data_IF_573206593799
#
_entry.id   IF_573206593799
#
_cell.length_a   1.000
_cell.length_b   1.000
_cell.length_c   1.000
_cell.angle_alpha   90.00
_cell.angle_beta   90.00
_cell.angle_gamma   90.00
#
_symmetry.space_group_name_H-M   'P 1'
#
loop_
_entity.id
_entity.type
_entity.pdbx_description
1 polymer ?
#
# COMPACT_ATOMS: atom_id res chain seq x y z
N UNK A 1 -23.96 -12.50 -9.93
CA UNK A 1 -24.59 -12.15 -9.52
C UNK A 1 -25.17 -11.64 -11.09
N UNK A 2 -25.81 -11.79 -12.09
CA UNK A 2 -26.66 -11.33 -13.59
C UNK A 2 -26.39 -10.32 -13.16
N UNK A 3 -25.73 -9.36 -14.40
CA UNK A 3 -25.01 -8.24 -14.61
C UNK A 3 -24.38 -7.59 -13.58
N UNK A 4 -24.23 -7.75 -12.23
CA UNK A 4 -23.60 -7.05 -11.39
C UNK A 4 -22.16 -7.53 -10.69
N UNK A 5 -21.74 -8.71 -11.77
CA UNK A 5 -20.43 -9.58 -11.51
C UNK A 5 -20.51 -10.70 -10.79
N UNK A 6 -18.80 -10.89 -10.20
CA UNK A 6 -19.06 -12.31 -9.35
C UNK A 6 -19.03 -12.23 -7.96
N UNK A 7 -19.76 -12.80 -6.93
CA UNK A 7 -19.61 -12.30 -5.86
C UNK A 7 -19.17 -13.83 -4.72
N UNK A 8 -18.40 -13.76 -4.13
CA UNK A 8 -17.60 -14.64 -2.93
C UNK A 8 -18.08 -13.96 -1.74
N UNK A 9 -18.30 -15.44 -1.18
CA UNK A 9 -18.57 -15.46 0.59
C UNK A 9 -17.35 -16.13 1.32
N UNK A 10 -16.79 -15.83 2.06
CA UNK A 10 -15.78 -16.31 2.48
C UNK A 10 -15.78 -16.25 4.08
N UNK A 11 -15.23 -16.88 4.59
CA UNK A 11 -14.76 -17.06 6.31
C UNK A 11 -13.62 -17.55 6.00
N UNK A 12 -12.70 -16.78 7.22
CA UNK A 12 -11.84 -16.95 7.60
C UNK A 12 -11.49 -16.55 8.86
N UNK A 13 -9.61 -17.02 9.31
CA UNK A 13 -9.12 -16.28 10.37
C UNK A 13 -8.06 -15.45 10.19
N UNK A 14 -8.32 -14.61 11.18
CA UNK A 14 -6.73 -13.45 11.03
C UNK A 14 -5.88 -13.65 11.87
N UNK A 15 -4.48 -13.64 11.50
CA UNK A 15 -3.57 -13.58 12.48
C UNK A 15 -2.69 -12.47 12.75
N UNK A 16 -2.12 -12.23 14.09
CA UNK A 16 -1.32 -11.09 14.20
C UNK A 16 0.03 -10.88 13.78
N UNK A 17 0.54 -9.65 12.91
CA UNK A 17 1.21 -9.97 11.86
C UNK A 17 2.60 -10.22 12.48
N UNK A 18 2.61 -9.61 13.99
CA UNK A 18 4.01 -10.31 14.31
C UNK A 18 4.30 -11.57 15.54
N UNK A 19 3.09 -11.59 15.83
CA UNK A 19 3.40 -13.07 16.68
C UNK A 19 2.42 -13.89 15.94
N UNK A 20 2.15 -13.91 14.89
CA UNK A 20 1.50 -14.91 14.40
C UNK A 20 0.35 -15.86 14.69
N UNK A 21 0.01 -15.27 15.98
CA UNK A 21 -1.42 -16.02 16.79
C UNK A 21 -2.85 -15.33 15.90
N UNK A 22 -3.71 -16.14 16.39
CA UNK A 22 -4.84 -16.06 15.88
C UNK A 22 -5.12 -14.66 16.78
N UNK A 23 -6.13 -13.75 15.62
CA UNK A 23 -6.46 -12.32 16.37
C UNK A 23 -8.13 -12.52 16.32
N UNK A 24 -8.14 -13.14 15.50
CA UNK A 24 -9.89 -13.48 15.55
C UNK A 24 -10.34 -13.94 13.90
N UNK A 25 -11.80 -14.00 13.61
CA UNK A 25 -12.48 -14.72 12.56
C UNK A 25 -13.58 -13.78 12.14
N UNK A 26 -13.33 -13.53 10.55
CA UNK A 26 -13.95 -12.63 9.70
C UNK A 26 -15.17 -13.56 8.81
N UNK A 27 -15.93 -12.99 8.56
CA UNK A 27 -16.88 -13.17 7.11
C UNK A 27 -16.94 -12.21 6.96
N UNK A 28 -16.47 -12.12 5.06
CA UNK A 28 -16.92 -11.44 4.18
C UNK A 28 -17.53 -11.59 3.02
N UNK A 29 -18.35 -10.44 2.09
CA UNK A 29 -18.43 -10.77 0.96
C UNK A 29 -17.77 -9.59 -0.07
N UNK A 30 -17.09 -10.93 -1.24
CA UNK A 30 -16.07 -9.58 -2.50
C UNK A 30 -17.30 -9.95 -3.50
N UNK A 31 -17.42 -8.53 -4.04
CA UNK A 31 -18.05 -8.44 -5.61
C UNK A 31 -16.95 -8.13 -6.34
N UNK A 32 -16.81 -8.73 -7.41
CA UNK A 32 -15.58 -8.42 -8.49
C UNK A 32 -16.65 -7.92 -9.75
N UNK A 33 -16.94 -6.33 -9.53
CA UNK A 33 -17.89 -6.13 -11.23
C UNK A 33 -17.31 -6.28 -12.00
N UNK A 34 -17.85 -6.49 -13.27
CA UNK A 34 -17.72 -6.85 -14.84
C UNK A 34 -17.24 -5.51 -15.15
N UNK A 35 -17.58 -4.43 -14.34
CA UNK A 35 -16.64 -2.48 -14.74
C UNK A 35 -15.82 -2.67 -14.33
N UNK A 36 -14.69 -1.78 -14.85
CA UNK A 36 -13.43 -1.50 -14.61
C UNK A 36 -13.76 -0.65 -13.44
N UNK A 37 -13.98 -1.32 -12.06
CA UNK A 37 -14.22 -0.65 -10.86
C UNK A 37 -13.33 -1.51 -9.69
N UNK A 38 -13.05 -0.87 -8.61
CA UNK A 38 -12.84 -1.87 -7.60
C UNK A 38 -13.43 -2.62 -7.51
N UNK A 39 -13.27 -4.02 -6.22
CA UNK A 39 -13.80 -4.90 -5.86
C UNK A 39 -14.79 -4.49 -4.42
N UNK A 40 -16.46 -4.41 -4.73
CA UNK A 40 -17.16 -4.05 -3.56
C UNK A 40 -16.82 -5.11 -2.20
N UNK A 41 -16.25 -4.76 -1.40
CA UNK A 41 -15.90 -5.29 0.13
C UNK A 41 -16.66 -5.08 1.48
N UNK A 42 -17.80 -5.95 1.99
CA UNK A 42 -18.08 -6.05 3.14
C UNK A 42 -17.39 -6.59 4.08
N UNK A 43 -17.45 -6.81 5.10
CA UNK A 43 -16.40 -7.71 5.91
C UNK A 43 -17.18 -7.06 7.38
N UNK A 44 -17.03 -8.75 8.42
CA UNK A 44 -17.52 -8.32 9.91
C UNK A 44 -16.74 -9.05 10.52
N UNK A 45 -15.54 -9.02 11.56
CA UNK A 45 -14.28 -9.22 11.74
C UNK A 45 -15.15 -9.34 13.66
N UNK A 46 -14.49 -10.87 14.23
CA UNK A 46 -14.59 -10.88 15.73
C UNK A 46 -13.46 -11.02 15.96
N UNK A 47 -12.91 -10.12 16.93
CA UNK A 47 -11.07 -9.78 17.42
C UNK A 47 -11.24 -10.76 18.98
N UNK A 48 -9.85 -11.19 19.12
CA UNK A 48 -9.65 -11.70 20.39
C UNK A 48 -9.10 -10.52 21.22
N UNK A 49 -8.48 -9.08 20.91
CA UNK A 49 -7.74 -8.44 21.52
C UNK A 49 -8.91 -7.18 21.79
N UNK A 50 -9.33 -6.92 23.26
CA UNK A 50 -9.80 -5.63 23.28
C UNK A 50 -9.85 -4.24 22.36
N UNK A 51 -10.69 -3.52 21.59
CA UNK A 51 -10.69 -2.89 21.11
C UNK A 51 -9.49 -1.42 21.30
N UNK A 52 -9.55 -1.25 23.25
CA UNK A 52 -8.50 -0.11 23.82
C UNK A 52 -7.33 -0.46 23.87
N UNK A 53 -7.53 -2.12 23.27
CA UNK A 53 -5.63 -2.18 24.21
C UNK A 53 -5.24 -1.58 22.36
N UNK A 54 -5.85 -1.86 21.77
CA UNK A 54 -5.23 -1.55 19.97
C UNK A 54 -5.27 -0.08 19.85
N UNK A 55 -6.23 0.49 20.57
CA UNK A 55 -5.79 1.97 20.21
C UNK A 55 -4.78 2.57 21.60
N UNK A 56 -4.40 1.89 22.41
CA UNK A 56 -3.46 2.22 23.49
C UNK A 56 -2.23 1.85 22.66
N UNK A 57 -1.65 0.85 22.03
CA UNK A 57 -0.86 0.39 20.99
C UNK A 57 -0.07 1.40 19.83
N UNK A 58 -1.48 1.52 19.38
CA UNK A 58 -1.44 2.51 18.19
C UNK A 58 -1.10 3.84 18.33
N UNK A 59 -1.77 4.06 19.99
CA UNK A 59 -0.96 5.80 20.61
C UNK A 59 0.19 5.93 21.43
N UNK A 60 0.66 4.70 21.52
CA UNK A 60 2.43 4.64 21.79
C UNK A 60 3.03 4.44 21.02
N UNK A 61 2.50 3.92 19.69
CA UNK A 61 3.59 3.99 18.13
C UNK A 61 3.48 5.51 17.91
N UNK A 62 2.22 5.54 17.43
CA UNK A 62 2.04 7.32 17.27
C UNK A 62 3.33 8.42 18.15
N UNK A 63 2.97 8.24 19.51
CA UNK A 63 3.74 8.99 20.30
C UNK A 63 5.55 8.53 20.40
N UNK A 64 5.78 7.62 19.62
CA UNK A 64 7.55 7.44 19.75
C UNK A 64 7.80 7.61 18.34
N UNK A 65 6.92 7.43 17.33
CA UNK A 65 7.36 8.40 16.05
C UNK A 65 7.16 9.75 16.03
N UNK A 66 6.40 10.43 17.00
CA UNK A 66 6.26 12.11 17.21
C UNK A 66 7.40 12.66 18.14
N UNK A 67 8.12 12.15 18.77
CA UNK A 67 8.95 12.27 20.05
C UNK A 67 10.07 12.44 19.31
N UNK A 68 10.36 11.77 17.80
CA UNK A 68 11.83 11.91 16.99
C UNK A 68 11.98 13.12 16.60
N UNK A 69 13.16 13.59 16.27
CA UNK A 69 13.80 14.80 16.37
C UNK A 69 13.99 14.83 14.73
N UNK A 70 14.44 13.72 14.02
CA UNK A 70 15.02 13.68 12.59
C UNK A 70 13.61 12.55 12.08
N UNK A 71 13.45 12.99 11.16
CA UNK A 71 12.63 12.36 10.00
C UNK A 71 13.41 10.77 10.20
N UNK A 72 12.16 9.93 9.50
CA UNK A 72 12.63 8.52 9.51
C UNK A 72 12.64 8.47 8.26
N UNK A 73 14.34 7.35 7.62
CA UNK A 73 14.21 7.34 6.39
C UNK A 73 14.72 5.36 6.32
N UNK A 74 14.24 4.61 5.18
CA UNK A 74 14.34 3.65 5.30
C UNK A 74 14.33 3.58 3.66
N UNK A 75 15.67 2.42 3.76
CA UNK A 75 15.24 1.58 2.05
C UNK A 75 15.52 0.08 2.30
N UNK A 76 14.79 -0.37 1.17
CA UNK A 76 15.17 -1.85 0.83
C UNK A 76 14.68 -2.72 2.40
N UNK A 77 13.37 -2.25 2.65
CA UNK A 77 12.44 -3.43 3.62
C UNK A 77 11.60 -4.00 3.30
N UNK A 78 11.81 -5.40 3.69
CA UNK A 78 13.10 -6.46 4.58
C UNK A 78 13.94 -6.21 2.85
N UNK A 79 15.46 -6.21 3.78
CA UNK A 79 16.65 -6.37 2.72
C UNK A 79 15.98 -7.79 1.89
N UNK A 80 17.59 -7.84 1.16
CA UNK A 80 17.65 -9.38 0.35
C UNK A 80 17.59 -10.63 1.35
N UNK A 81 17.74 -10.69 2.18
CA UNK A 81 17.38 -11.78 3.13
C UNK A 81 16.39 -11.77 4.40
N UNK A 82 15.45 -11.12 3.61
CA UNK A 82 14.13 -10.79 4.84
C UNK A 82 14.02 -10.05 5.93
N UNK A 83 15.41 -9.40 6.31
CA UNK A 83 15.32 -9.00 7.64
C UNK A 83 14.58 -7.56 7.75
N UNK A 84 14.29 -7.28 8.82
CA UNK A 84 13.82 -6.01 8.88
C UNK A 84 14.57 -4.85 10.36
N UNK A 85 14.96 -3.97 10.22
CA UNK A 85 15.25 -3.14 11.20
C UNK A 85 14.50 -3.02 12.15
N UNK A 86 14.38 -3.90 13.25
CA UNK A 86 13.53 -3.10 14.73
C UNK A 86 12.92 -2.08 14.87
N UNK A 87 13.62 -0.97 14.37
CA UNK A 87 13.55 0.40 14.42
C UNK A 87 12.36 0.54 13.09
N UNK A 88 12.64 0.05 11.77
CA UNK A 88 11.80 -0.03 11.28
C UNK A 88 10.49 -0.37 10.85
N UNK A 89 10.06 -1.58 11.61
CA UNK A 89 9.32 -2.53 12.17
C UNK A 89 7.59 -1.71 11.82
N UNK A 90 7.62 -0.41 12.28
CA UNK A 90 6.59 0.27 12.54
C UNK A 90 5.88 0.85 11.04
N UNK A 91 7.09 1.08 10.27
CA UNK A 91 7.20 1.82 9.16
C UNK A 91 6.95 0.60 7.99
N UNK A 92 7.68 -0.28 7.88
CA UNK A 92 7.05 -1.39 7.87
C UNK A 92 5.66 -1.73 7.65
N UNK A 93 5.18 -1.91 8.89
CA UNK A 93 3.77 -2.38 9.15
C UNK A 93 2.72 -1.47 8.70
N UNK A 94 3.28 0.12 8.30
CA UNK A 94 2.20 1.20 7.62
C UNK A 94 1.77 0.74 6.66
N UNK A 95 3.50 0.67 5.92
CA UNK A 95 3.73 0.61 4.39
C UNK A 95 2.49 -0.87 3.92
N UNK A 96 2.53 -2.13 4.63
CA UNK A 96 1.62 -3.19 4.36
C UNK A 96 0.35 -2.45 4.39
N UNK A 97 -0.20 -2.08 5.53
CA UNK A 97 -1.40 -1.29 5.71
C UNK A 97 -1.79 -0.25 4.51
N UNK A 98 -0.68 0.67 4.15
CA UNK A 98 -1.22 1.52 2.67
C UNK A 98 -1.39 1.16 1.67
N UNK A 99 -0.15 -0.41 1.50
CA UNK A 99 0.18 -0.90 0.01
C UNK A 99 -1.57 -2.00 -0.10
N UNK A 100 -1.87 -2.09 1.23
CA UNK A 100 -3.31 -3.68 1.05
C UNK A 100 -4.37 -2.41 0.46
N UNK A 101 -4.55 -0.95 0.92
CA UNK A 101 -5.18 0.10 -0.13
C UNK A 101 -5.39 0.14 -2.07
N UNK A 102 -4.17 -0.05 -2.10
CA UNK A 102 -3.76 0.03 -3.67
C UNK A 102 -3.91 -1.16 -4.00
N UNK A 103 -3.25 -2.71 -3.69
CA UNK A 103 -3.70 -3.90 -4.16
C UNK A 103 -5.40 -4.04 -4.22
N UNK A 104 -6.04 -3.68 -2.98
CA UNK A 104 -7.62 -3.99 -3.28
C UNK A 104 -8.05 -3.14 -3.99
N UNK A 105 -7.59 -1.63 -4.86
CA UNK A 105 -7.80 -1.24 -5.64
C UNK A 105 -7.80 -1.63 -7.11
N UNK A 106 -6.63 -2.09 -6.99
CA UNK A 106 -6.14 -2.75 -8.29
C UNK A 106 -6.58 -4.27 -8.65
N UNK A 107 -6.91 -5.33 -7.34
CA UNK A 107 -6.98 -6.43 -7.67
C UNK A 107 -8.18 -6.56 -8.39
N UNK A 108 -8.12 -8.13 -9.59
CA UNK A 108 -9.35 -8.38 -9.84
C UNK A 108 -9.60 -9.87 -9.75
N UNK A 109 -10.81 -10.52 -10.20
CA UNK A 109 -10.95 -11.77 -9.54
C UNK A 109 -9.56 -13.08 -10.73
N UNK A 110 -8.98 -12.66 -11.19
CA UNK A 110 -7.70 -13.47 -11.61
C UNK A 110 -6.38 -13.02 -11.48
N UNK A 111 -6.60 -11.59 -10.65
CA UNK A 111 -5.15 -10.77 -10.30
C UNK A 111 -5.04 -9.72 -8.64
N UNK A 112 -4.06 -10.94 -8.47
CA UNK A 112 -4.16 -10.61 -6.98
C UNK A 112 -2.75 -9.67 -6.64
N UNK A 113 -2.01 -9.20 -5.36
CA UNK A 113 -1.51 -8.92 -5.29
C UNK A 113 -0.54 -9.21 -3.55
N UNK A 114 1.21 -8.99 -3.84
CA UNK A 114 1.62 -8.71 -2.47
C UNK A 114 2.68 -7.69 -2.48
N UNK A 115 2.77 -6.91 -1.19
CA UNK A 115 3.34 -6.23 -1.25
C UNK A 115 5.37 -7.36 -0.86
N UNK A 116 5.63 -6.57 -1.40
CA UNK A 116 7.25 -7.75 -2.04
C UNK A 116 8.35 -6.73 -1.31
N UNK A 117 8.65 -5.64 -0.93
CA UNK A 117 9.93 -4.54 0.00
C UNK A 117 9.24 -3.10 -0.09
N UNK A 118 9.33 -2.47 0.48
CA UNK A 118 9.61 -1.06 0.59
C UNK A 118 10.84 -0.59 -0.11
N UNK A 119 11.12 -0.12 -1.15
CA UNK A 119 12.12 0.33 -2.08
C UNK A 119 12.96 1.49 -0.77
N UNK A 120 11.66 2.71 -0.69
CA UNK A 120 12.29 3.64 0.19
C UNK A 120 10.86 4.14 0.82
N UNK A 121 11.72 4.64 2.24
CA UNK A 121 10.27 5.66 2.37
C UNK A 121 11.31 6.64 3.33
N UNK A 122 10.43 8.11 3.08
CA UNK A 122 10.81 9.10 4.21
C UNK A 122 9.61 10.03 4.93
N UNK A 123 9.97 10.02 6.00
CA UNK A 123 8.91 10.75 6.75
C UNK A 123 8.78 12.12 6.17
N UNK A 124 7.90 12.97 6.15
CA UNK A 124 7.33 13.80 6.26
C UNK A 124 7.27 14.70 7.58
N UNK A 125 8.07 15.43 7.75
CA UNK A 125 8.05 16.46 9.33
C UNK A 125 6.72 17.37 9.02
N UNK A 126 5.69 17.35 9.72
CA UNK A 126 4.41 18.25 9.67
C UNK A 126 4.20 19.20 10.78
N UNK A 127 3.76 20.39 10.70
CA UNK A 127 3.59 20.85 12.11
C UNK A 127 2.09 20.32 12.96
N UNK A 128 1.32 19.89 11.72
CA UNK A 128 0.15 19.29 12.34
C UNK A 128 0.51 18.00 12.98
N UNK A 129 -0.84 17.16 13.74
CA UNK A 129 -0.88 16.10 14.46
C UNK A 129 -1.05 14.92 13.21
N UNK A 130 -0.99 14.88 12.24
CA UNK A 130 -0.83 13.77 11.30
C UNK A 130 0.45 13.18 11.39
N UNK A 131 1.18 12.04 11.17
CA UNK A 131 2.06 11.42 10.51
C UNK A 131 2.32 11.17 8.93
N UNK A 132 3.11 11.89 8.30
CA UNK A 132 2.92 11.62 7.23
C UNK A 132 4.06 10.78 6.08
N UNK A 133 4.40 10.21 5.54
CA UNK A 133 5.30 9.05 4.80
C UNK A 133 4.68 9.00 3.70
N UNK A 134 6.48 9.05 2.67
CA UNK A 134 6.36 8.94 0.99
C UNK A 134 6.94 8.39 0.71
N UNK A 135 6.20 6.81 0.28
CA UNK A 135 7.06 5.41 0.27
C UNK A 135 6.97 4.97 -1.06
N UNK A 136 8.51 4.44 -1.68
CA UNK A 136 7.87 3.33 -3.18
C UNK A 136 7.69 2.22 -2.69
N UNK A 137 6.84 1.83 -2.86
CA UNK A 137 6.78 0.25 -2.35
C UNK A 137 6.98 -0.40 -4.23
N UNK A 138 7.09 -1.93 -3.58
CA UNK A 138 6.91 -2.98 -4.90
C UNK A 138 6.11 -3.96 -4.36
N UNK A 139 5.25 -3.94 -5.10
CA UNK A 139 4.24 -5.12 -5.41
C UNK A 139 4.55 -6.24 -6.27
N UNK A 140 4.19 -7.47 -5.67
CA UNK A 140 4.37 -8.47 -6.60
C UNK A 140 2.69 -8.97 -7.05
N UNK A 141 2.40 -9.16 -8.68
CA UNK A 141 1.99 -9.31 -9.17
C UNK A 141 1.30 -10.67 -9.81
N UNK A 142 0.78 -11.36 -8.83
CA UNK A 142 0.31 -12.87 -9.14
C UNK A 142 -1.03 -12.98 -9.99
N UNK A 143 -1.15 -13.90 -11.21
CA UNK A 143 -0.11 -14.80 -11.35
C UNK A 143 0.72 -14.66 -12.30
N UNK A 144 1.25 -13.36 -12.75
CA UNK A 144 1.91 -12.65 -13.98
C UNK A 144 3.61 -12.78 -13.69
N UNK A 145 3.39 -12.73 -11.72
CA UNK A 145 5.05 -12.49 -11.71
C UNK A 145 5.82 -11.21 -11.73
N UNK A 146 5.03 -10.47 -12.45
CA UNK A 146 5.75 -8.81 -12.58
C UNK A 146 5.54 -8.42 -11.48
N UNK A 147 6.50 -7.24 -10.72
CA UNK A 147 7.03 -5.94 -9.84
C UNK A 147 6.57 -4.57 -10.25
N UNK A 148 5.54 -4.44 -9.47
CA UNK A 148 5.03 -3.36 -9.89
C UNK A 148 5.15 -2.30 -8.55
N UNK A 149 6.71 -0.57 -9.42
CA UNK A 149 6.39 -0.03 -8.40
C UNK A 149 5.43 1.19 -8.36
N UNK A 150 5.90 1.27 -6.88
CA UNK A 150 3.70 2.27 -6.84
C UNK A 150 4.76 3.62 -5.81
N UNK A 151 4.56 4.74 -6.02
CA UNK A 151 4.88 5.84 -5.30
C UNK A 151 3.47 6.03 -4.30
N UNK A 152 3.80 6.01 -3.10
CA UNK A 152 2.83 5.83 -2.15
C UNK A 152 3.44 7.00 -0.87
N UNK A 153 1.67 7.67 -0.75
CA UNK A 153 1.88 9.31 0.08
C UNK A 153 0.20 8.80 1.15
N UNK A 154 1.24 8.56 2.39
CA UNK A 154 0.55 7.98 3.39
C UNK A 154 0.41 8.68 4.24
N UNK A 155 -1.02 9.00 5.11
CA UNK A 155 -1.15 9.87 6.52
C UNK A 155 -2.07 9.37 7.24
N UNK A 156 -1.21 9.40 8.14
CA UNK A 156 -2.05 8.65 9.69
C UNK A 156 -2.73 9.28 10.62
N UNK A 157 -3.04 9.09 11.83
CA UNK A 157 -3.68 9.22 12.76
C UNK A 157 -4.28 8.45 13.15
N UNK A 158 -4.03 7.88 14.94
CA UNK A 158 -4.49 6.92 15.77
C UNK A 158 -6.27 7.80 15.58
N UNK A 159 -6.85 6.64 14.87
CA UNK A 159 -8.15 6.69 15.84
C UNK A 159 -9.30 7.24 14.21
N UNK A 160 -8.08 7.65 13.40
CA UNK A 160 -8.51 8.27 12.12
C UNK A 160 -8.58 6.84 10.98
N UNK A 161 -9.30 6.59 10.13
CA UNK A 161 -9.02 5.92 8.38
C UNK A 161 -7.71 6.83 7.93
N UNK A 162 -6.42 5.38 7.67
CA UNK A 162 -5.30 5.71 6.76
C UNK A 162 -5.79 6.26 5.60
N UNK A 163 -5.00 7.74 5.26
CA UNK A 163 -5.03 8.54 3.78
C UNK A 163 -4.10 7.99 2.94
N UNK A 164 -4.30 7.20 1.99
CA UNK A 164 -3.21 6.82 0.95
C UNK A 164 -4.06 7.58 -0.33
N UNK A 165 -2.46 8.39 -1.13
CA UNK A 165 -2.39 8.74 -2.35
C UNK A 165 -1.56 7.82 -3.20
N UNK A 166 -1.69 7.21 -4.33
CA UNK A 166 -0.37 6.53 -4.95
C UNK A 166 -0.44 6.63 -6.24
N UNK A 167 0.43 6.22 -7.36
CA UNK A 167 0.60 6.28 -8.25
C UNK A 167 1.82 5.34 -8.32
N UNK A 168 1.57 4.23 -9.56
CA UNK A 168 2.01 2.89 -10.04
C UNK A 168 2.76 2.63 -11.55
N UNK A 169 3.68 2.56 -11.12
CA UNK A 169 4.50 2.93 -13.11
C UNK A 169 4.75 1.38 -13.65
N UNK A 170 4.72 1.03 -14.53
CA UNK A 170 5.31 -0.36 -14.63
C UNK A 170 6.42 -0.52 -15.26
N UNK A 171 7.53 -0.68 -14.84
CA UNK A 171 8.90 -1.06 -15.01
C UNK A 171 9.00 -1.25 -16.69
N UNK A 172 8.43 -1.02 -17.31
CA UNK A 172 8.66 -1.25 -19.21
C UNK A 172 8.63 0.01 -19.71
N UNK A 173 7.89 1.24 -18.80
CA UNK A 173 7.90 2.58 -19.21
C UNK A 173 9.29 3.51 -19.34
N UNK A 174 10.41 2.65 -18.59
CA UNK A 174 11.43 3.63 -18.09
C UNK A 174 12.73 3.25 -19.12
N UNK A 175 12.70 2.49 -20.00
CA UNK A 175 13.74 1.81 -20.34
C UNK A 175 14.06 2.38 -22.42
N UNK A 176 12.78 3.21 -22.65
CA UNK A 176 12.36 3.54 -24.14
C UNK A 176 12.73 4.80 -24.60
N UNK A 177 13.14 6.04 -23.45
CA UNK A 177 14.14 7.02 -24.07
C UNK A 177 15.45 7.37 -24.00
N UNK A 178 16.38 6.79 -24.63
CA UNK A 178 17.53 6.81 -24.58
C UNK A 178 19.05 6.01 -24.99
N UNK A 179 18.48 6.39 -26.47
CA UNK A 179 19.28 5.93 -27.54
C UNK A 179 19.23 7.39 -28.49
N UNK A 180 19.84 8.10 -28.54
CA UNK A 180 19.92 9.15 -29.64
C UNK A 180 19.88 8.63 -31.49
N UNK A 181 18.83 8.79 -32.72
CA UNK A 181 19.68 8.67 -33.72
C UNK A 181 18.77 9.69 -34.31
N UNK A 182 18.98 10.82 -34.66
CA UNK A 182 18.81 12.04 -35.52
C UNK A 182 18.31 11.34 -36.55
N UNK A 183 16.98 11.19 -37.13
CA UNK A 183 16.36 12.05 -38.22
C UNK A 183 15.59 12.09 -38.56
N UNK A 184 15.21 13.78 -39.04
CA UNK A 184 14.01 14.94 -39.17
C UNK A 184 12.73 14.36 -39.88
N UNK A 185 11.64 14.60 -39.15
CA UNK A 185 10.82 15.25 -39.68
C UNK A 185 9.73 15.75 -38.98
N UNK A 186 9.15 17.13 -38.90
CA UNK A 186 8.45 18.30 -38.33
C UNK A 186 6.78 17.41 -38.53
N UNK A 187 5.96 17.39 -37.74
CA UNK A 187 4.86 17.11 -37.08
C UNK A 187 4.57 17.52 -35.89
N UNK A 188 4.05 18.47 -35.46
CA UNK A 188 4.09 19.19 -34.02
C UNK A 188 2.64 18.22 -33.12
N UNK A 189 2.24 17.50 -32.39
CA UNK A 189 1.09 17.38 -31.12
C UNK A 189 1.37 17.98 -29.86
N UNK A 190 0.79 19.00 -29.64
CA UNK A 190 0.86 19.55 -28.32
C UNK A 190 0.42 18.63 -27.90
N UNK A 191 0.28 18.13 -26.48
CA UNK A 191 -0.47 18.17 -25.22
C UNK A 191 0.19 17.84 -23.84
N UNK A 192 -0.06 18.96 -23.05
CA UNK A 192 0.03 19.70 -22.01
C UNK A 192 0.61 19.12 -20.44
N UNK A 193 1.44 19.17 -20.35
CA UNK A 193 1.98 19.19 -18.82
C UNK A 193 1.67 19.43 -17.90
N UNK A 194 0.39 19.08 -17.13
CA UNK A 194 -0.13 19.16 -16.00
C UNK A 194 -0.55 18.54 -15.16
N UNK A 195 0.42 17.90 -13.82
CA UNK A 195 -0.29 17.88 -12.40
C UNK A 195 1.18 18.39 -11.58
N UNK A 196 0.65 19.13 -10.88
CA UNK A 196 1.81 19.74 -9.35
C UNK A 196 1.93 18.39 -8.69
N UNK A 197 3.00 18.68 -7.92
CA UNK A 197 3.69 17.67 -6.85
C UNK A 197 3.37 19.16 -5.51
#
# INVERSE_FOLDING_TARGET
>A
IPESGHKYYLQFTTEDYKSRENVGSCLATVLYPKTKSPPAVNIKCTYTKDQKQIQEEDNRLYKKIRHQTKPIIGNNIPDSYGNIEPALEPVWALAVAGSSYIMWEKSTENLGYFMAQVKSVKQWIRKDHFLEFDYTVLLHEIPTQEIISCQMRLTWLPGRPLKVKYFCASENQGLEYGSGMESGSAAGILYERGANF
#
